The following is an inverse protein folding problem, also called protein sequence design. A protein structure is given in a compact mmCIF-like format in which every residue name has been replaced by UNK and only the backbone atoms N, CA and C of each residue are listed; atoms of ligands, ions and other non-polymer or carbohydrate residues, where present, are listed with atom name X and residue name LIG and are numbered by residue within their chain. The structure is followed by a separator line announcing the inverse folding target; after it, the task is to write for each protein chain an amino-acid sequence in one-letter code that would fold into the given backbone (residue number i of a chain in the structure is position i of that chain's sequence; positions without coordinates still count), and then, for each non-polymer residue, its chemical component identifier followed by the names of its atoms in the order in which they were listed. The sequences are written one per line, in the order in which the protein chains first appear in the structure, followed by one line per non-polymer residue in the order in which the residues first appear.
data_IF_650887726399
#
_entry.id   IF_650887726399
#
_cell.length_a   1.000
_cell.length_b   1.000
_cell.length_c   1.000
_cell.angle_alpha   90.00
_cell.angle_beta   90.00
_cell.angle_gamma   90.00
#
_symmetry.space_group_name_H-M   'P 1'
#
loop_
_entity.id
_entity.type
_entity.pdbx_description
1 polymer ?
#
# COMPACT_ATOMS: atom_id res chain seq x y z
N UNK A 1 -14.18 17.85 0.76
CA UNK A 1 -13.07 16.31 0.19
C UNK A 1 -13.12 15.79 1.84
N UNK A 2 -13.47 14.43 2.40
CA UNK A 2 -12.99 14.02 3.68
C UNK A 2 -11.56 14.12 3.79
N UNK A 3 -11.44 14.46 5.24
CA UNK A 3 -9.63 14.19 4.76
C UNK A 3 -8.83 13.04 4.98
N UNK A 4 -9.00 12.32 4.36
CA UNK A 4 -8.43 10.57 5.05
C UNK A 4 -7.42 10.51 6.05
N UNK A 5 -7.51 9.34 7.24
CA UNK A 5 -6.75 9.34 7.59
C UNK A 5 -5.42 8.52 7.27
N UNK A 6 -4.24 8.67 7.72
CA UNK A 6 -2.62 8.18 7.79
C UNK A 6 -2.37 6.75 8.12
N UNK A 7 -1.66 6.13 8.22
CA UNK A 7 -1.20 4.93 9.00
C UNK A 7 0.15 5.74 9.21
N UNK A 8 0.75 4.97 10.50
CA UNK A 8 2.22 5.24 11.28
C UNK A 8 3.50 5.40 9.81
N UNK A 9 3.23 4.30 8.73
CA UNK A 9 3.98 4.14 7.80
C UNK A 9 4.02 4.98 6.53
N UNK A 10 3.18 5.72 6.38
CA UNK A 10 2.53 6.62 4.95
C UNK A 10 3.51 7.52 4.93
N UNK A 11 4.74 7.83 5.38
CA UNK A 11 5.55 8.63 4.70
C UNK A 11 6.49 7.46 3.87
N UNK A 12 6.53 6.17 4.43
CA UNK A 12 7.68 5.07 3.58
C UNK A 12 6.82 4.69 2.32
N UNK A 13 5.20 4.51 2.07
CA UNK A 13 4.67 4.22 1.50
C UNK A 13 4.76 5.31 0.29
N UNK A 14 4.78 6.53 0.24
CA UNK A 14 5.30 7.55 -0.73
C UNK A 14 6.79 7.51 -1.25
N UNK A 15 7.83 7.23 -0.24
CA UNK A 15 8.82 7.15 -0.85
C UNK A 15 9.40 5.63 -1.83
N UNK A 16 8.57 5.25 -1.37
CA UNK A 16 8.22 3.74 -1.92
C UNK A 16 7.68 3.70 -3.54
N UNK A 17 6.87 4.86 -3.33
CA UNK A 17 6.10 5.31 -4.96
C UNK A 17 4.82 4.45 -5.20
N UNK A 18 4.47 4.04 -3.64
CA UNK A 18 3.35 3.18 -3.61
C UNK A 18 2.14 4.26 -4.64
N UNK A 19 1.32 3.46 -5.16
CA UNK A 19 -0.35 3.77 -5.54
C UNK A 19 -0.95 3.78 -4.42
N UNK A 20 -1.09 4.80 -3.79
CA UNK A 20 -2.22 5.26 -3.16
C UNK A 20 -3.38 5.77 -3.42
N UNK A 21 -4.52 4.85 -2.15
CA UNK A 21 -6.23 4.71 -2.77
C UNK A 21 -6.57 5.65 -1.20
N UNK A 22 -7.98 5.90 -1.69
CA UNK A 22 -8.71 5.88 -0.59
C UNK A 22 -9.03 4.56 -0.40
N UNK A 23 -9.02 4.08 0.92
CA UNK A 23 -9.96 3.27 1.20
C UNK A 23 -10.49 3.08 2.62
N UNK A 24 -11.62 2.90 3.22
CA UNK A 24 -12.44 2.68 4.52
C UNK A 24 -12.05 4.32 5.15
N UNK A 25 -11.45 5.17 4.50
CA UNK A 25 -11.27 6.52 5.30
C UNK A 25 -10.00 6.39 4.95
N UNK A 26 -8.94 5.79 4.73
CA UNK A 26 -8.06 5.64 5.01
C UNK A 26 -7.13 6.05 3.84
N UNK A 27 -5.84 6.82 3.50
CA UNK A 27 -5.07 6.78 2.47
C UNK A 27 -3.55 5.71 2.35
N UNK A 28 -4.09 4.64 1.44
CA UNK A 28 -3.32 3.35 1.31
C UNK A 28 -3.04 2.98 0.56
N UNK A 29 -1.86 2.11 0.78
CA UNK A 29 -1.36 1.52 -1.13
C UNK A 29 -1.49 0.24 -1.08
N UNK A 30 -2.02 0.53 -2.67
CA UNK A 30 -3.11 -0.62 -3.43
C UNK A 30 -1.99 -1.43 -3.65
N UNK A 31 -0.60 -0.87 -4.40
CA UNK A 31 0.03 -1.90 -4.91
C UNK A 31 1.77 -0.94 -4.77
N UNK A 32 2.56 -1.67 -5.27
CA UNK A 32 3.82 -0.75 -5.29
C UNK A 32 4.80 -1.22 -6.58
N UNK A 33 5.23 -2.59 -7.09
CA UNK A 33 5.43 -2.82 -7.73
C UNK A 33 4.45 -3.44 -8.94
N UNK A 34 3.48 -4.05 -8.82
CA UNK A 34 2.31 -4.29 -9.48
C UNK A 34 1.49 -5.62 -8.70
N UNK A 35 0.83 -5.59 -8.60
CA UNK A 35 -0.71 -6.85 -7.81
C UNK A 35 -0.36 -8.38 -8.34
N UNK A 36 0.27 -8.48 -9.59
CA UNK A 36 0.59 -9.92 -10.11
C UNK A 36 1.48 -10.29 -9.17
N UNK A 37 2.93 -9.21 -9.56
CA UNK A 37 4.11 -9.42 -8.89
C UNK A 37 3.77 -9.69 -7.68
N UNK A 38 3.06 -8.97 -6.62
CA UNK A 38 3.17 -8.92 -5.51
C UNK A 38 1.99 -10.16 -4.96
N UNK A 39 1.33 -10.34 -5.70
CA UNK A 39 0.73 -12.05 -5.62
C UNK A 39 1.31 -13.24 -4.88
N UNK A 40 2.48 -13.38 -6.29
CA UNK A 40 3.27 -14.53 -6.40
C UNK A 40 4.31 -14.31 -4.88
N UNK A 41 4.84 -13.05 -5.11
CA UNK A 41 5.74 -13.12 -3.78
C UNK A 41 5.56 -13.44 -2.13
N UNK A 42 3.63 -13.04 -2.24
CA UNK A 42 3.33 -13.50 -1.00
C UNK A 42 3.32 -15.02 -0.81
N UNK A 43 2.81 -15.59 -2.23
CA UNK A 43 2.91 -17.31 -1.96
C UNK A 43 3.63 -17.90 -2.49
N UNK A 44 4.84 -17.43 -2.72
CA UNK A 44 5.97 -18.28 -3.26
C UNK A 44 7.10 -18.00 -2.07
N UNK A 45 7.16 -16.74 -1.52
CA UNK A 45 8.02 -16.14 -0.79
C UNK A 45 7.11 -15.35 0.66
N UNK A 46 7.54 -14.24 0.61
CA UNK A 46 7.31 -13.84 2.16
C UNK A 46 6.52 -12.22 1.09
N UNK A 47 5.66 -12.16 1.96
CA UNK A 47 5.09 -10.23 1.74
C UNK A 47 4.99 -9.53 3.41
N UNK A 48 4.63 -8.48 3.39
CA UNK A 48 4.71 -7.49 4.41
C UNK A 48 3.74 -6.59 4.04
N UNK A 49 2.19 -6.73 4.83
CA UNK A 49 1.41 -5.39 4.56
C UNK A 49 1.54 -4.71 5.71
N UNK A 50 1.20 -3.06 5.78
CA UNK A 50 0.72 -2.33 7.00
C UNK A 50 -1.21 -2.61 6.88
#
# INVERSE_FOLDING_TARGET
MEELLLTPLHEEHLKLKARMIPFDGFDMPVQYTGIIEEHFAVREKIGIFD
#
